data_IF_743856283968
#
_entry.id   IF_743856283968
#
_cell.length_a   1.000
_cell.length_b   1.000
_cell.length_c   1.000
_cell.angle_alpha   90.00
_cell.angle_beta   90.00
_cell.angle_gamma   90.00
#
_symmetry.space_group_name_H-M   'P 1'
#
loop_
_entity.id
_entity.type
_entity.pdbx_description
1 polymer ?
#
# COMPACT_ATOMS: atom_id res chain seq x y z
N UNK A 1 -10.36 -9.23 0.74
CA UNK A 1 -9.03 -8.29 0.09
C UNK A 1 -7.82 -9.17 0.82
N UNK A 2 -6.81 -7.88 -0.05
CA UNK A 2 -5.36 -8.80 0.18
C UNK A 2 -4.81 -7.84 0.13
N UNK A 3 -3.82 -7.88 0.98
CA UNK A 3 -2.30 -7.22 1.26
C UNK A 3 -1.52 -7.05 0.00
N UNK A 4 -1.30 -5.74 -0.67
CA UNK A 4 -0.67 -6.26 -1.99
C UNK A 4 0.79 -5.23 -1.77
N UNK A 5 0.88 -4.28 -0.55
CA UNK A 5 2.38 -3.63 -0.35
C UNK A 5 2.12 -2.74 1.24
N UNK A 6 3.05 -3.01 2.52
CA UNK A 6 3.36 -1.36 2.89
C UNK A 6 4.33 -0.93 2.87
N UNK A 7 3.89 0.54 3.30
CA UNK A 7 5.47 1.09 3.38
C UNK A 7 5.77 1.85 4.66
N UNK A 8 6.55 2.48 4.78
CA UNK A 8 6.63 3.82 5.90
C UNK A 8 6.63 4.93 5.10
N UNK A 9 6.84 5.14 3.77
CA UNK A 9 7.06 6.27 3.11
C UNK A 9 6.00 6.46 2.58
N UNK A 10 5.61 7.87 2.91
CA UNK A 10 3.93 8.34 2.23
C UNK A 10 3.60 8.63 0.95
N UNK A 11 5.53 8.65 0.12
CA UNK A 11 5.40 9.11 -1.35
C UNK A 11 5.09 7.52 -1.59
N UNK A 12 5.94 6.61 -1.50
CA UNK A 12 5.26 5.41 -1.75
C UNK A 12 3.83 5.15 -2.14
N UNK A 13 3.38 5.53 -0.76
CA UNK A 13 1.86 4.56 -0.83
C UNK A 13 1.01 5.86 -2.06
N UNK A 14 1.25 6.71 -2.11
CA UNK A 14 0.54 7.80 -2.85
C UNK A 14 1.38 7.96 -4.47
N UNK A 15 1.82 7.14 -4.81
CA UNK A 15 2.71 6.86 -5.62
C UNK A 15 1.68 5.57 -6.28
N UNK A 16 1.66 4.55 -5.44
CA UNK A 16 0.88 3.21 -5.61
C UNK A 16 -0.11 3.42 -5.82
N UNK A 17 -0.93 4.10 -5.48
CA UNK A 17 -2.51 4.60 -5.41
C UNK A 17 -2.54 4.83 -6.40
N UNK A 18 -1.89 5.95 -7.14
CA UNK A 18 -1.94 6.60 -7.92
C UNK A 18 -1.88 5.58 -9.43
N UNK A 19 -1.45 5.14 -9.13
CA UNK A 19 -1.11 3.99 -10.45
C UNK A 19 -2.22 3.12 -10.45
N UNK A 20 -2.55 2.32 -9.55
CA UNK A 20 -3.46 1.29 -9.23
C UNK A 20 -4.74 2.08 -9.48
N UNK A 21 -5.31 3.47 -9.33
CA UNK A 21 -6.57 3.98 -9.74
C UNK A 21 -6.29 4.47 -11.27
N UNK A 22 -5.38 4.55 -11.74
CA UNK A 22 -4.91 4.88 -13.19
C UNK A 22 -5.29 3.46 -14.37
N UNK A 23 -5.00 2.47 -13.31
CA UNK A 23 -5.53 1.02 -14.14
C UNK A 23 -6.77 0.34 -13.41
N UNK A 24 -7.56 1.39 -13.17
CA UNK A 24 -8.99 0.99 -12.71
C UNK A 24 -8.69 -0.69 -11.35
N UNK A 25 -7.78 -0.13 -10.52
CA UNK A 25 -7.93 -1.41 -9.55
C UNK A 25 -8.27 -0.59 -8.47
N UNK A 26 -9.45 -1.00 -7.57
CA UNK A 26 -9.68 -0.40 -6.40
C UNK A 26 -8.63 -1.08 -5.52
N UNK A 27 -8.45 -0.20 -4.34
CA UNK A 27 -7.30 -0.22 -3.48
C UNK A 27 -7.83 0.66 -2.51
N UNK A 28 -7.38 0.01 -1.25
CA UNK A 28 -8.01 0.72 0.01
C UNK A 28 -6.39 0.97 0.83
N UNK A 29 -6.61 2.30 1.84
CA UNK A 29 -5.37 2.20 2.43
C UNK A 29 -5.84 2.33 4.05
N UNK A 30 -4.81 0.97 4.75
CA UNK A 30 -5.17 0.85 6.05
C UNK A 30 -3.99 1.22 7.14
N UNK A 31 -3.92 2.08 7.98
CA UNK A 31 -2.77 2.83 8.65
C UNK A 31 -2.94 1.24 9.63
N UNK A 32 -1.98 1.64 11.02
CA UNK A 32 -1.67 0.54 11.45
C UNK A 32 -2.10 1.57 12.64
N UNK A 33 -3.15 0.97 13.06
CA UNK A 33 -3.04 1.99 13.96
C UNK A 33 -2.66 1.70 15.55
N UNK A 34 -1.28 2.62 15.78
CA UNK A 34 -1.14 2.45 16.78
C UNK A 34 -0.64 2.93 17.74
N UNK A 35 -2.15 3.76 18.06
CA UNK A 35 -2.35 4.05 18.94
C UNK A 35 -1.80 4.26 20.06
N UNK A 36 -0.72 3.25 19.85
CA UNK A 36 0.00 3.56 21.33
C UNK A 36 0.67 4.48 21.01
N UNK A 37 1.40 4.68 20.45
CA UNK A 37 2.36 5.48 21.03
C UNK A 37 2.83 5.78 21.66
N UNK A 38 3.36 5.51 22.56
CA UNK A 38 4.16 5.69 23.35
C UNK A 38 5.42 6.07 22.53
N UNK A 39 5.09 7.14 22.51
CA UNK A 39 6.67 7.51 22.18
C UNK A 39 6.19 8.49 21.06
N UNK A 40 5.57 7.85 20.75
CA UNK A 40 4.58 8.58 19.55
C UNK A 40 5.83 8.80 18.37
N UNK A 41 6.17 8.37 18.08
CA UNK A 41 7.23 8.78 17.07
C UNK A 41 7.20 8.00 16.32
N UNK A 42 6.81 7.85 15.66
CA UNK A 42 6.68 7.35 14.59
C UNK A 42 6.70 7.47 13.46
N UNK A 43 7.08 6.41 12.82
CA UNK A 43 6.21 6.23 11.76
C UNK A 43 5.78 5.10 11.60
N UNK A 44 5.10 5.02 11.16
CA UNK A 44 3.87 3.50 11.01
C UNK A 44 3.40 3.64 9.81
N UNK A 45 3.46 2.03 9.68
CA UNK A 45 3.58 1.42 8.33
C UNK A 45 2.02 1.37 7.91
N UNK A 46 2.05 1.62 6.07
CA UNK A 46 0.53 2.19 5.99
C UNK A 46 1.00 0.86 4.61
N UNK A 47 -0.56 0.26 4.42
CA UNK A 47 -0.83 -1.12 4.09
C UNK A 47 -2.01 -0.51 3.04
N UNK A 48 -1.40 -1.18 1.78
CA UNK A 48 -2.81 -0.93 0.18
C UNK A 48 -3.08 -2.23 0.51
N UNK A 49 -4.38 -2.14 0.35
CA UNK A 49 -5.28 -3.72 0.28
C UNK A 49 -5.96 -3.57 -1.22
N UNK A 50 -6.16 -4.90 -1.69
CA UNK A 50 -6.95 -5.03 -3.18
C UNK A 50 -7.51 -5.99 -3.17
N UNK A 51 -8.85 -6.35 -3.80
CA UNK A 51 -9.35 -6.80 -3.85
C UNK A 51 -8.55 -8.53 -4.55
N UNK A 52 -9.25 -9.06 -3.75
CA UNK A 52 -7.73 -10.46 -3.88
C UNK A 52 -8.13 -11.25 -5.68
N UNK A 53 -9.32 -10.76 -6.36
CA UNK A 53 -8.98 -10.69 -7.72
C UNK A 53 -8.41 -9.79 -8.29
N UNK A 54 -8.20 -9.16 -7.63
CA UNK A 54 -7.08 -7.95 -8.41
C UNK A 54 -5.80 -7.79 -7.70
N UNK A 55 -5.37 -8.70 -7.27
CA UNK A 55 -4.03 -9.14 -6.00
C UNK A 55 -2.87 -8.92 -7.34
N UNK A 56 -2.92 -10.01 -8.30
CA UNK A 56 -2.28 -10.91 -9.20
C UNK A 56 -2.00 -9.22 -10.43
N UNK A 57 -2.87 -8.81 -10.14
CA UNK A 57 -2.83 -7.32 -11.68
C UNK A 57 -2.21 -6.27 -10.50
N UNK A 58 -2.52 -6.22 -9.72
CA UNK A 58 -1.28 -5.05 -8.88
C UNK A 58 -0.36 -5.50 -8.37
N UNK A 59 0.10 -6.78 -8.28
CA UNK A 59 1.29 -6.95 -7.95
C UNK A 59 2.38 -6.58 -9.48
N UNK A 60 1.71 -6.71 -10.18
CA UNK A 60 2.09 -6.79 -11.69
C UNK A 60 2.54 -5.14 -11.92
N UNK A 61 1.61 -4.26 -11.63
CA UNK A 61 1.55 -3.17 -11.68
C UNK A 61 2.94 -2.40 -10.69
N UNK A 62 2.61 -2.69 -9.61
CA UNK A 62 3.92 -2.36 -8.79
C UNK A 62 5.18 -2.73 -9.33
N UNK A 63 5.14 -4.30 -9.67
CA UNK A 63 6.47 -4.53 -10.04
C UNK A 63 7.25 -3.79 -11.55
N UNK A 64 6.47 -3.33 -12.47
CA UNK A 64 6.23 -2.61 -13.29
C UNK A 64 6.85 -1.43 -13.16
N UNK A 65 6.51 -0.84 -11.84
CA UNK A 65 7.02 0.42 -11.57
C UNK A 65 8.23 0.35 -11.18
N UNK A 66 9.04 -0.54 -10.65
CA UNK A 66 9.67 -0.96 -9.28
C UNK A 66 9.30 -0.14 -7.94
N UNK A 67 7.95 -0.79 -7.32
CA UNK A 67 7.53 0.09 -6.10
C UNK A 67 7.44 -1.14 -5.46
N UNK A 68 8.66 -0.89 -3.95
CA UNK A 68 8.68 -2.23 -3.42
C UNK A 68 7.87 -2.57 -2.19
N UNK A 69 7.37 -3.87 -2.06
CA UNK A 69 6.05 -4.41 -1.82
C UNK A 69 6.28 -4.25 -0.13
N UNK A 70 7.61 -4.04 -0.24
CA UNK A 70 7.63 -3.81 2.04
C UNK A 70 7.38 -5.30 2.77
N UNK A 71 7.24 -6.98 1.75
CA UNK A 71 6.60 -7.65 2.40
C UNK A 71 7.96 -8.66 2.95
#
# INVERSE_FOLDING_TARGET
MKELLRSTDPTVIAFAMALLQGEDIDCFELDVNMSVLEGGIGIFPRRIMVRTDDHAAATRVMTDNDIPLGL
#
